data_IF_121599340058
#
_entry.id   IF_121599340058
#
_cell.length_a   1.000
_cell.length_b   1.000
_cell.length_c   1.000
_cell.angle_alpha   90.00
_cell.angle_beta   90.00
_cell.angle_gamma   90.00
#
_symmetry.space_group_name_H-M   'P 1'
#
loop_
_entity.id
_entity.type
_entity.pdbx_description
1 polymer ?
#
# COMPACT_ATOMS: atom_id res chain seq x y z
N UNK A 1 24.62 81.87 51.79
CA UNK A 1 25.06 80.75 51.03
C UNK A 1 25.56 80.04 52.00
N UNK A 2 24.52 78.50 52.07
CA UNK A 2 24.60 77.45 53.20
C UNK A 2 25.28 76.65 52.50
N UNK A 3 26.24 75.99 53.00
CA UNK A 3 26.98 74.42 52.26
C UNK A 3 26.22 73.93 53.12
N UNK A 4 25.39 73.05 52.46
CA UNK A 4 24.64 71.74 52.93
C UNK A 4 25.93 70.89 52.71
N UNK A 5 26.62 70.47 54.12
CA UNK A 5 27.34 69.02 54.18
C UNK A 5 26.43 67.57 53.78
N UNK A 6 26.47 67.22 52.92
CA UNK A 6 25.95 65.99 52.35
C UNK A 6 26.73 65.19 53.37
N UNK A 7 26.01 64.52 53.97
CA UNK A 7 26.65 62.85 55.11
C UNK A 7 26.45 62.08 54.37
N UNK A 8 27.07 61.08 54.64
CA UNK A 8 27.72 59.77 54.10
C UNK A 8 26.51 58.83 53.60
N UNK A 9 25.24 59.36 54.43
CA UNK A 9 24.27 58.75 54.41
C UNK A 9 23.36 58.88 53.18
N UNK A 10 23.33 60.23 53.02
CA UNK A 10 22.67 61.48 51.83
C UNK A 10 23.38 60.53 50.29
N UNK A 11 24.67 60.77 50.08
CA UNK A 11 25.22 60.29 49.17
C UNK A 11 24.97 58.58 49.00
N UNK A 12 24.83 57.14 49.98
CA UNK A 12 24.53 56.55 49.87
C UNK A 12 23.19 56.40 49.31
N UNK A 13 22.19 57.51 50.20
CA UNK A 13 21.09 57.46 49.35
C UNK A 13 20.13 57.54 47.92
N UNK A 14 21.27 58.99 48.03
CA UNK A 14 20.58 59.56 46.21
C UNK A 14 21.66 58.87 45.06
N UNK A 15 22.70 57.66 45.23
CA UNK A 15 23.65 57.47 44.20
C UNK A 15 23.30 55.88 44.24
N UNK A 16 23.76 54.95 45.28
CA UNK A 16 23.84 53.93 45.66
C UNK A 16 22.58 53.05 45.58
N UNK A 17 21.04 53.97 45.98
CA UNK A 17 20.04 53.03 45.84
C UNK A 17 19.78 53.57 43.75
N UNK A 18 19.84 54.65 43.57
CA UNK A 18 18.96 54.32 42.04
C UNK A 18 19.74 53.47 41.37
N UNK A 19 21.01 53.16 41.85
CA UNK A 19 22.27 52.40 40.67
C UNK A 19 21.87 50.70 40.87
N UNK A 20 21.39 50.71 42.13
CA UNK A 20 21.19 48.99 42.77
C UNK A 20 19.30 48.86 42.32
N UNK A 21 18.37 49.46 42.23
CA UNK A 21 17.26 49.35 41.51
C UNK A 21 17.75 49.14 39.69
N UNK A 22 18.34 50.49 39.07
CA UNK A 22 18.94 50.01 37.58
C UNK A 22 19.09 48.35 37.52
N UNK A 23 20.44 48.31 38.31
CA UNK A 23 20.92 47.12 38.34
C UNK A 23 19.65 45.65 38.22
N UNK A 24 19.10 45.70 39.26
CA UNK A 24 17.82 44.67 39.26
C UNK A 24 16.84 45.27 38.30
N UNK A 25 16.56 46.24 37.48
CA UNK A 25 15.71 46.45 36.64
C UNK A 25 16.01 45.79 34.97
N UNK A 26 17.78 46.00 35.38
CA UNK A 26 18.64 45.43 33.93
C UNK A 26 18.66 44.37 33.91
N UNK A 27 18.93 43.10 35.33
CA UNK A 27 18.93 41.67 35.31
C UNK A 27 17.25 41.63 35.18
N UNK A 28 16.33 42.02 35.58
CA UNK A 28 15.14 41.65 35.59
C UNK A 28 14.53 42.03 33.58
N UNK A 29 15.10 42.68 32.95
CA UNK A 29 14.59 42.64 31.69
C UNK A 29 15.72 41.26 31.09
N UNK A 30 16.68 41.62 31.49
CA UNK A 30 18.21 40.84 30.84
C UNK A 30 17.31 39.42 30.57
N UNK A 31 16.50 38.86 31.84
CA UNK A 31 16.18 37.43 32.01
C UNK A 31 14.62 37.57 31.48
N UNK A 32 13.86 38.20 31.22
CA UNK A 32 12.71 38.90 30.23
C UNK A 32 13.39 38.98 28.46
N UNK A 33 14.21 39.51 28.74
CA UNK A 33 14.70 39.46 27.15
C UNK A 33 15.29 37.80 26.74
N UNK A 34 15.93 37.22 27.82
CA UNK A 34 16.42 35.71 27.53
C UNK A 34 15.06 34.60 27.59
N UNK A 35 14.26 34.75 28.13
CA UNK A 35 12.91 33.93 27.85
C UNK A 35 12.04 34.44 26.63
N UNK A 36 12.26 35.53 26.16
CA UNK A 36 11.16 36.13 24.95
C UNK A 36 12.08 35.89 23.38
N UNK A 37 13.34 35.85 23.78
CA UNK A 37 14.33 36.12 22.16
C UNK A 37 15.05 34.69 22.43
N UNK A 38 15.04 33.08 21.83
CA UNK A 38 16.01 32.11 21.75
C UNK A 38 17.12 32.96 21.40
N UNK A 39 18.40 32.02 21.88
CA UNK A 39 19.60 32.34 21.06
C UNK A 39 19.85 31.90 19.96
N UNK A 40 20.70 32.48 19.08
CA UNK A 40 21.27 31.89 17.77
C UNK A 40 21.26 30.48 17.85
N UNK A 41 22.07 29.62 19.21
CA UNK A 41 21.99 28.17 19.19
C UNK A 41 20.77 27.46 19.32
N UNK A 42 19.83 27.96 20.09
CA UNK A 42 18.66 27.47 20.28
C UNK A 42 17.66 27.72 19.13
N UNK A 43 17.79 28.87 17.85
CA UNK A 43 17.11 28.47 16.90
C UNK A 43 17.86 27.47 16.08
N UNK A 44 19.09 27.64 15.74
CA UNK A 44 19.71 26.17 15.25
C UNK A 44 19.33 24.51 15.73
N UNK A 45 19.76 24.72 16.72
CA UNK A 45 18.89 23.53 17.64
C UNK A 45 17.64 23.15 16.75
N UNK A 46 16.39 24.02 17.21
CA UNK A 46 15.08 23.91 17.01
C UNK A 46 14.92 23.62 15.60
N UNK A 47 15.67 24.26 14.53
CA UNK A 47 15.99 24.01 12.95
C UNK A 47 16.36 22.37 12.77
N UNK A 48 17.14 22.29 13.28
CA UNK A 48 17.88 21.04 12.80
C UNK A 48 16.92 19.51 14.09
N UNK A 49 16.34 20.05 15.02
CA UNK A 49 15.18 19.50 15.68
C UNK A 49 14.09 18.98 14.32
N UNK A 50 13.53 19.94 14.06
CA UNK A 50 11.94 20.26 13.20
C UNK A 50 12.66 19.71 11.49
N UNK A 51 13.96 19.78 11.32
CA UNK A 51 14.25 18.91 10.21
C UNK A 51 14.31 17.19 10.44
N UNK A 52 15.31 17.11 11.47
CA UNK A 52 15.01 15.76 11.50
C UNK A 52 14.24 14.87 11.73
N UNK A 53 12.88 16.07 12.95
CA UNK A 53 11.64 14.93 13.16
C UNK A 53 10.83 15.08 11.44
N UNK A 54 10.69 15.87 10.73
CA UNK A 54 10.27 15.84 9.39
C UNK A 54 10.85 14.50 8.60
N UNK A 55 12.07 14.24 8.42
CA UNK A 55 13.01 13.24 8.07
C UNK A 55 12.36 11.85 8.33
N UNK A 56 12.39 12.11 9.53
CA UNK A 56 11.65 10.35 10.82
C UNK A 56 11.07 10.34 10.22
N UNK A 57 9.94 11.08 10.09
CA UNK A 57 8.09 11.21 9.74
C UNK A 57 8.32 10.94 7.84
N UNK A 58 9.07 11.23 7.41
CA UNK A 58 9.33 10.71 5.82
C UNK A 58 9.38 9.15 5.74
N UNK A 59 10.41 8.80 6.30
CA UNK A 59 10.68 7.52 7.00
C UNK A 59 10.22 6.42 7.21
N UNK A 60 9.13 6.85 7.93
CA UNK A 60 7.96 6.22 8.69
C UNK A 60 6.59 6.23 7.74
N UNK A 61 6.36 6.87 6.43
CA UNK A 61 5.48 6.87 5.91
C UNK A 61 6.00 5.94 4.56
N UNK A 62 7.69 6.24 4.36
CA UNK A 62 8.14 4.66 3.28
C UNK A 62 8.34 3.73 3.99
N UNK A 63 8.59 3.52 4.98
CA UNK A 63 8.14 2.23 5.95
C UNK A 63 6.80 1.71 5.59
N UNK A 64 5.79 2.36 5.78
CA UNK A 64 4.90 2.18 5.46
C UNK A 64 4.15 1.88 3.81
N UNK A 65 4.43 2.19 3.61
CA UNK A 65 4.83 1.33 2.00
C UNK A 65 5.71 0.84 1.61
N UNK A 66 6.49 0.39 2.19
CA UNK A 66 7.44 -0.96 1.77
C UNK A 66 6.58 -2.06 2.59
N UNK A 67 6.20 -1.43 3.74
CA UNK A 67 5.07 -3.07 4.31
C UNK A 67 3.74 -3.17 3.57
N UNK A 68 3.53 -2.43 3.08
CA UNK A 68 2.32 -2.71 1.99
C UNK A 68 2.64 -3.29 0.56
N UNK A 69 3.70 -3.01 0.45
CA UNK A 69 4.55 -3.93 -0.84
C UNK A 69 5.02 -5.39 -0.27
N UNK A 70 4.97 -5.59 0.75
CA UNK A 70 5.82 -6.81 1.01
C UNK A 70 4.34 -7.82 1.35
N UNK A 71 3.31 -7.06 2.12
CA UNK A 71 2.20 -7.86 2.23
C UNK A 71 1.47 -7.93 0.93
N UNK A 72 1.57 -7.21 -0.46
CA UNK A 72 1.20 -7.99 -0.93
C UNK A 72 2.03 -8.90 -2.00
N UNK A 73 3.24 -8.85 -1.66
CA UNK A 73 4.24 -10.11 -2.01
C UNK A 73 3.98 -11.57 -1.56
N UNK A 74 3.30 -11.03 0.04
CA UNK A 74 3.39 -12.39 0.65
C UNK A 74 1.53 -12.85 0.58
N UNK A 75 0.76 -12.08 0.03
CA UNK A 75 -0.59 -12.84 -0.56
C UNK A 75 -0.18 -13.23 -1.77
N UNK A 76 0.87 -12.76 -2.62
CA UNK A 76 0.89 -13.30 -4.06
C UNK A 76 1.18 -14.84 -3.80
N UNK A 77 2.22 -14.89 -2.93
CA UNK A 77 3.27 -15.70 -2.46
C UNK A 77 2.28 -17.04 -1.89
N UNK A 78 1.29 -16.51 -1.28
CA UNK A 78 0.04 -17.55 -0.26
C UNK A 78 -1.08 -18.07 -1.14
N UNK A 79 -1.54 -16.79 -2.41
CA UNK A 79 -2.85 -17.59 -2.43
C UNK A 79 -2.48 -17.66 -4.29
N UNK A 80 -0.80 -17.81 -4.87
CA UNK A 80 -0.64 -17.86 -6.10
C UNK A 80 0.31 -19.33 -5.95
N UNK A 81 1.45 -18.98 -5.61
CA UNK A 81 2.66 -19.72 -6.00
C UNK A 81 2.54 -21.02 -4.76
N UNK A 82 2.02 -21.01 -4.10
CA UNK A 82 2.24 -21.93 -3.26
C UNK A 82 0.69 -23.09 -3.14
N UNK A 83 -0.69 -22.12 -3.05
CA UNK A 83 -1.81 -22.75 -4.02
C UNK A 83 -1.71 -23.63 -5.17
N UNK A 84 -0.97 -22.90 -5.92
CA UNK A 84 -0.17 -23.59 -7.19
C UNK A 84 0.42 -24.87 -7.42
N UNK A 85 1.70 -25.05 -6.39
CA UNK A 85 2.49 -26.11 -6.15
C UNK A 85 1.94 -26.82 -4.64
N UNK A 86 0.71 -26.82 -4.77
CA UNK A 86 -0.01 -27.63 -3.77
C UNK A 86 1.01 -27.69 -2.40
N UNK A 87 1.81 -26.33 -1.77
CA UNK A 87 2.23 -25.99 -0.60
C UNK A 87 1.55 -25.20 0.42
N UNK A 88 2.18 -25.39 1.84
CA UNK A 88 1.13 -24.78 2.58
C UNK A 88 2.00 -23.28 2.70
N UNK A 89 0.91 -22.90 3.25
CA UNK A 89 1.26 -20.96 3.17
C UNK A 89 1.99 -21.19 4.68
N UNK A 90 2.48 -19.92 4.25
CA UNK A 90 3.87 -19.80 5.82
C UNK A 90 3.02 -19.54 6.68
N UNK A 91 2.93 -20.33 7.78
CA UNK A 91 1.89 -19.64 9.19
C UNK A 91 2.71 -18.56 9.73
N UNK A 92 1.49 -17.37 9.47
CA UNK A 92 1.37 -15.87 10.14
C UNK A 92 2.66 -16.28 11.39
N UNK A 93 2.44 -16.88 12.48
CA UNK A 93 3.46 -16.89 13.73
C UNK A 93 4.85 -17.38 13.09
N UNK A 94 5.16 -18.04 11.76
CA UNK A 94 6.56 -17.82 11.47
C UNK A 94 6.81 -16.59 11.06
N UNK A 95 5.91 -15.62 10.17
CA UNK A 95 6.69 -14.32 9.54
C UNK A 95 6.62 -13.76 10.99
N UNK A 96 5.51 -13.31 11.47
CA UNK A 96 6.00 -12.77 13.11
C UNK A 96 7.43 -13.30 13.83
N UNK A 97 7.69 -14.53 13.49
CA UNK A 97 8.42 -14.94 14.73
C UNK A 97 9.64 -14.22 14.84
N UNK A 98 10.61 -13.92 15.45
CA UNK A 98 11.69 -13.22 15.53
C UNK A 98 11.66 -11.83 15.98
N UNK A 99 10.74 -10.95 15.89
CA UNK A 99 11.07 -9.45 16.89
C UNK A 99 11.74 -9.48 17.97
N UNK A 100 12.71 -8.74 18.12
CA UNK A 100 13.71 -8.19 19.29
C UNK A 100 12.61 -7.99 20.57
N UNK A 101 13.22 -8.32 21.70
CA UNK A 101 12.45 -8.22 22.47
C UNK A 101 12.12 -6.64 23.09
N UNK A 102 10.89 -6.66 23.47
CA UNK A 102 10.07 -5.48 23.91
C UNK A 102 10.90 -4.42 24.36
N UNK A 103 12.00 -4.72 25.53
CA UNK A 103 12.84 -3.63 26.14
C UNK A 103 13.66 -3.44 25.62
N UNK A 104 14.13 -3.69 24.10
CA UNK A 104 15.43 -3.44 22.93
C UNK A 104 14.73 -2.03 22.66
N UNK A 105 13.28 -2.25 22.00
CA UNK A 105 12.88 -0.73 21.45
C UNK A 105 12.40 0.19 22.69
N UNK A 106 12.49 -0.40 23.99
CA UNK A 106 12.15 0.99 24.70
C UNK A 106 13.33 1.61 25.08
N UNK A 107 14.52 0.49 25.39
CA UNK A 107 15.61 1.24 25.67
C UNK A 107 16.06 2.40 24.15
N UNK A 108 15.35 2.13 22.80
CA UNK A 108 15.56 3.42 22.19
C UNK A 108 15.29 4.07 22.23
N UNK A 109 13.74 4.28 22.56
CA UNK A 109 12.62 5.33 23.11
C UNK A 109 13.72 6.33 24.12
N UNK A 110 14.07 5.47 25.37
CA UNK A 110 14.67 6.12 26.56
C UNK A 110 16.04 6.99 25.98
N UNK A 111 16.34 6.11 25.22
CA UNK A 111 17.93 7.00 24.39
C UNK A 111 18.04 7.60 23.53
N UNK A 112 17.19 7.88 22.79
CA UNK A 112 16.76 8.99 21.80
C UNK A 112 15.72 9.97 21.96
N UNK A 113 14.96 9.62 23.19
CA UNK A 113 13.96 10.63 23.45
C UNK A 113 13.00 10.57 22.54
N UNK A 114 12.57 9.51 21.77
CA UNK A 114 11.58 9.45 21.01
C UNK A 114 10.98 8.23 20.40
N UNK A 115 9.58 7.86 20.74
CA UNK A 115 8.95 6.96 20.81
C UNK A 115 8.73 6.57 19.23
N UNK A 116 8.59 7.80 18.54
CA UNK A 116 8.82 7.28 16.84
C UNK A 116 10.13 6.90 16.14
N UNK A 117 11.65 7.01 16.58
CA UNK A 117 12.42 6.25 16.64
C UNK A 117 12.14 4.82 16.75
N UNK A 118 12.09 4.48 17.75
CA UNK A 118 11.88 3.06 18.36
C UNK A 118 10.52 2.18 17.52
N UNK A 119 9.15 3.14 17.13
CA UNK A 119 8.42 2.54 16.50
C UNK A 119 9.07 2.25 14.81
N UNK A 120 9.44 3.11 14.28
CA UNK A 120 10.17 2.73 13.09
C UNK A 120 11.54 1.89 12.92
N UNK A 121 12.17 1.86 14.37
CA UNK A 121 13.32 0.48 14.21
C UNK A 121 12.50 -0.62 14.62
N UNK A 122 11.38 -0.91 14.99
CA UNK A 122 10.32 -1.67 15.21
C UNK A 122 9.81 -1.96 13.75
N UNK A 123 9.37 -1.21 13.17
CA UNK A 123 8.93 -1.92 11.70
C UNK A 123 9.89 -2.01 10.80
N UNK A 124 11.07 -1.59 11.04
CA UNK A 124 12.04 -2.23 9.77
C UNK A 124 12.46 -3.42 10.76
N UNK A 125 12.79 -3.72 11.63
CA UNK A 125 13.04 -5.00 12.35
C UNK A 125 12.18 -6.31 11.62
N UNK A 126 10.77 -6.01 11.39
CA UNK A 126 9.62 -6.40 11.34
C UNK A 126 9.59 -7.01 9.29
N UNK A 127 9.77 -5.61 9.18
CA UNK A 127 10.13 -5.75 7.55
C UNK A 127 11.09 -6.48 6.86
N UNK A 128 12.68 -6.61 7.59
CA UNK A 128 13.23 -7.39 8.01
C UNK A 128 13.21 -8.68 7.63
N UNK A 129 12.91 -9.23 8.75
CA UNK A 129 12.65 -10.66 8.76
C UNK A 129 11.34 -11.07 7.72
N UNK A 130 10.26 -10.30 7.78
CA UNK A 130 9.51 -10.59 6.74
C UNK A 130 10.30 -10.80 5.27
N UNK A 131 10.44 -9.76 4.78
CA UNK A 131 11.59 -9.84 3.38
C UNK A 131 12.48 -11.02 3.26
N UNK A 132 13.30 -11.57 4.43
CA UNK A 132 14.28 -12.23 4.37
C UNK A 132 13.53 -13.92 4.09
N UNK A 133 11.84 -13.94 4.78
CA UNK A 133 11.18 -15.50 4.73
C UNK A 133 10.59 -15.32 3.02
N UNK A 134 10.07 -14.13 2.79
CA UNK A 134 9.78 -14.00 1.79
C UNK A 134 10.74 -14.60 0.48
N UNK A 135 12.03 -14.17 0.53
CA UNK A 135 13.20 -14.28 -0.39
C UNK A 135 13.17 -15.81 -0.09
N UNK A 136 13.19 -16.39 0.89
CA UNK A 136 13.42 -18.18 1.22
C UNK A 136 12.44 -18.91 0.38
N UNK A 137 10.86 -18.34 1.01
CA UNK A 137 9.96 -18.72 0.22
C UNK A 137 10.20 -18.87 -1.79
N UNK A 138 10.43 -18.03 -2.05
CA UNK A 138 10.68 -17.61 -3.80
C UNK A 138 12.32 -18.76 -4.10
N UNK A 139 12.59 -19.24 -3.35
CA UNK A 139 13.78 -19.91 -3.47
C UNK A 139 13.18 -21.66 -3.31
N UNK A 140 12.00 -21.61 -2.38
CA UNK A 140 11.66 -23.02 -2.52
C UNK A 140 10.69 -23.23 -3.63
N UNK A 141 9.96 -21.91 -3.73
CA UNK A 141 8.99 -22.07 -4.92
C UNK A 141 9.43 -21.97 -6.13
N UNK A 142 10.92 -21.62 -6.82
CA UNK A 142 11.77 -21.89 -8.19
C UNK A 142 11.94 -23.46 -7.99
N UNK A 143 12.59 -23.95 -6.76
CA UNK A 143 12.78 -25.29 -6.78
C UNK A 143 11.12 -26.20 -7.37
N UNK A 144 10.61 -25.72 -6.90
CA UNK A 144 9.04 -27.01 -7.33
C UNK A 144 8.47 -26.29 -8.82
N UNK A 145 8.77 -25.36 -8.95
CA UNK A 145 8.18 -24.37 -10.25
C UNK A 145 9.62 -25.55 -11.45
N UNK A 146 10.41 -25.58 -11.34
CA UNK A 146 11.28 -26.52 -11.95
C UNK A 146 10.71 -28.21 -12.43
N UNK A 147 9.97 -28.38 -11.45
CA UNK A 147 9.21 -29.71 -11.43
C UNK A 147 7.57 -29.63 -12.26
N UNK A 148 7.25 -28.70 -12.37
CA UNK A 148 5.56 -28.89 -12.82
C UNK A 148 5.32 -27.61 -13.73
N UNK A 149 6.04 -28.05 -15.17
CA UNK A 149 5.56 -26.86 -16.19
C UNK A 149 4.45 -27.00 -16.57
N UNK A 150 3.16 -28.07 -16.37
CA UNK A 150 2.25 -28.18 -16.82
C UNK A 150 0.92 -27.85 -15.87
N UNK A 151 1.60 -27.06 -14.96
CA UNK A 151 0.41 -26.82 -14.15
C UNK A 151 0.75 -25.38 -14.38
N UNK A 152 1.50 -24.49 -14.81
CA UNK A 152 1.95 -23.19 -15.22
C UNK A 152 1.09 -22.79 -16.36
N UNK A 153 0.88 -23.90 -17.50
CA UNK A 153 -0.29 -23.13 -18.22
C UNK A 153 -1.59 -22.78 -17.50
N UNK A 154 -1.82 -23.49 -16.80
CA UNK A 154 -3.36 -23.57 -16.54
C UNK A 154 -3.86 -22.17 -15.79
N UNK A 155 -3.15 -21.37 -14.85
CA UNK A 155 -3.22 -20.45 -13.76
C UNK A 155 -3.10 -19.14 -15.13
N UNK A 156 -4.10 -18.68 -14.09
CA UNK A 156 -4.53 -16.78 -14.87
C UNK A 156 -3.30 -16.65 -14.62
N UNK A 157 -2.47 -15.92 -15.64
CA UNK A 157 -1.31 -15.35 -15.37
C UNK A 157 -0.84 -13.79 -16.12
N UNK A 158 -1.96 -13.46 -17.26
CA UNK A 158 -1.63 -11.99 -18.19
C UNK A 158 -3.15 -11.76 -17.70
N UNK A 159 -3.29 -10.72 -17.99
CA UNK A 159 -4.11 -9.33 -18.81
C UNK A 159 -5.41 -9.97 -18.76
N UNK A 160 -6.54 -9.80 -18.99
CA UNK A 160 -7.39 -10.28 -19.99
C UNK A 160 -8.26 -9.24 -21.20
N UNK A 161 -7.36 -8.03 -21.13
CA UNK A 161 -7.60 -7.23 -22.03
C UNK A 161 -6.21 -6.93 -22.05
N UNK A 162 -5.86 -6.30 -23.58
CA UNK A 162 -5.00 -6.07 -23.58
C UNK A 162 -4.45 -4.06 -23.31
N UNK A 163 -3.46 -4.33 -22.36
CA UNK A 163 -3.30 -2.77 -21.60
C UNK A 163 -2.04 -2.31 -21.27
N UNK A 164 -1.14 -2.47 -22.26
CA UNK A 164 0.41 -2.10 -22.75
C UNK A 164 1.14 -1.22 -21.99
N UNK A 165 0.11 -0.08 -22.22
CA UNK A 165 0.37 1.30 -21.44
C UNK A 165 -0.30 1.50 -19.88
N UNK A 166 -0.92 0.63 -19.24
CA UNK A 166 -1.45 0.33 -18.16
C UNK A 166 -2.98 1.39 -17.87
N UNK A 167 -3.49 1.84 -19.01
CA UNK A 167 -4.28 3.41 -19.10
C UNK A 167 -5.54 2.83 -18.70
N UNK A 168 -6.08 1.32 -18.72
CA UNK A 168 -7.18 0.67 -18.97
C UNK A 168 -7.65 0.21 -17.70
N UNK A 169 -7.05 0.95 -16.61
CA UNK A 169 -7.79 -0.09 -14.99
C UNK A 169 -8.58 1.24 -14.30
N UNK A 170 -10.37 0.69 -14.21
CA UNK A 170 -10.74 1.70 -13.81
C UNK A 170 -11.14 1.69 -12.43
N UNK A 171 -10.80 0.62 -11.71
CA UNK A 171 -11.16 -0.06 -10.57
C UNK A 171 -10.43 -1.16 -10.21
N UNK A 172 -9.91 -1.19 -8.76
CA UNK A 172 -9.15 -2.57 -8.25
C UNK A 172 -10.42 -3.27 -7.44
N UNK A 173 -9.93 -4.72 -6.70
CA UNK A 173 -10.67 -5.10 -6.07
C UNK A 173 -10.50 -4.33 -4.49
N UNK A 174 -11.73 -5.07 -4.11
CA UNK A 174 -11.73 -4.35 -2.57
C UNK A 174 -12.56 -3.62 -1.99
N UNK A 175 -13.48 -3.19 -1.19
CA UNK A 175 -14.14 -2.09 -0.31
C UNK A 175 -14.30 -0.98 -1.02
N UNK A 176 -15.05 -0.44 -1.70
CA UNK A 176 -15.26 0.85 -2.18
C UNK A 176 -16.82 1.20 -2.21
N UNK A 177 -16.86 2.48 -2.75
CA UNK A 177 -18.44 3.29 -2.74
C UNK A 177 -18.95 2.79 -3.80
N UNK A 178 -19.81 2.57 -3.82
CA UNK A 178 -20.91 2.11 -5.53
C UNK A 178 -21.69 3.45 -5.65
N UNK A 179 -21.09 4.03 -7.22
CA UNK A 179 -21.38 5.09 -7.75
C UNK A 179 -23.05 5.30 -8.00
N UNK A 180 -23.68 4.02 -7.99
CA UNK A 180 -24.81 4.24 -7.90
C UNK A 180 -25.85 4.50 -6.94
N UNK A 181 -25.43 3.57 -5.82
CA UNK A 181 -26.06 3.50 -4.30
C UNK A 181 -25.38 4.28 -3.22
N UNK A 182 -24.16 5.09 -3.75
CA UNK A 182 -23.86 5.94 -2.43
C UNK A 182 -22.99 4.56 -1.54
N UNK A 183 -23.21 3.83 -1.65
CA UNK A 183 -23.15 2.98 -0.40
C UNK A 183 -21.21 2.19 -0.54
N UNK A 184 -20.91 2.04 0.65
CA UNK A 184 -19.72 0.53 0.76
C UNK A 184 -20.20 -0.95 0.31
N UNK A 185 -19.40 -1.08 -0.83
CA UNK A 185 -19.82 -2.83 -1.21
C UNK A 185 -17.78 -2.81 -1.44
N UNK A 186 -17.92 -4.68 -1.15
CA UNK A 186 -16.95 -5.65 -1.80
C UNK A 186 -17.28 -5.31 -3.30
N UNK A 187 -15.51 -5.37 -4.26
CA UNK A 187 -15.80 -5.54 -5.66
C UNK A 187 -15.11 -6.67 -6.02
N UNK A 188 -15.50 -7.58 -6.17
CA UNK A 188 -14.67 -9.44 -6.10
C UNK A 188 -14.37 -9.36 -7.18
N UNK A 189 -13.66 -8.11 -8.20
CA UNK A 189 -12.89 -8.62 -9.98
C UNK A 189 -12.21 -7.07 -9.60
N UNK A 190 -11.51 -7.17 -10.86
CA UNK A 190 -10.99 -5.97 -11.28
C UNK A 190 -11.76 -5.44 -12.52
N UNK A 191 -11.78 -3.72 -12.72
CA UNK A 191 -12.26 -3.24 -13.99
C UNK A 191 -11.37 -2.94 -14.92
N UNK A 192 -11.67 -3.31 -16.23
CA UNK A 192 -10.83 -2.81 -16.90
C UNK A 192 -11.22 -1.89 -18.29
N UNK A 193 -11.42 -0.56 -17.69
CA UNK A 193 -11.66 0.03 -18.98
C UNK A 193 -11.19 0.22 -20.83
N UNK A 194 -12.14 -0.48 -21.34
CA UNK A 194 -12.20 -0.69 -23.42
C UNK A 194 -13.13 -0.03 -24.08
N UNK A 195 -12.84 -0.01 -25.32
CA UNK A 195 -14.01 0.31 -25.80
C UNK A 195 -14.86 -0.93 -26.34
N UNK A 196 -16.46 -0.68 -26.59
CA UNK A 196 -17.19 -2.04 -27.01
C UNK A 196 -16.01 -2.69 -28.09
N UNK A 197 -16.08 -3.71 -28.02
CA UNK A 197 -15.57 -4.62 -29.05
C UNK A 197 -14.24 -5.14 -29.14
N UNK A 198 -13.81 -4.59 -27.63
CA UNK A 198 -12.44 -4.88 -27.55
C UNK A 198 -11.63 -6.43 -27.19
N UNK A 199 -10.99 -7.15 -28.01
CA UNK A 199 -10.73 -8.40 -27.38
C UNK A 199 -11.07 -8.85 -25.64
N UNK A 200 -11.24 -9.92 -25.63
CA UNK A 200 -11.35 -10.43 -24.24
C UNK A 200 -10.28 -11.62 -24.15
N UNK A 201 -9.67 -11.70 -23.74
CA UNK A 201 -8.35 -12.91 -23.47
C UNK A 201 -8.59 -13.87 -22.53
N UNK A 202 -8.62 -15.23 -22.71
CA UNK A 202 -8.78 -16.06 -21.56
C UNK A 202 -6.82 -16.04 -21.02
N UNK A 203 -7.46 -15.81 -19.61
CA UNK A 203 -5.88 -15.59 -19.17
C UNK A 203 -5.21 -16.87 -18.48
N UNK A 204 -5.82 -17.79 -18.36
CA UNK A 204 -5.15 -19.27 -18.40
C UNK A 204 -5.60 -20.37 -19.18
N UNK A 205 -5.16 -21.24 -19.16
CA UNK A 205 -5.27 -22.77 -19.88
C UNK A 205 -6.78 -22.95 -18.89
N UNK A 206 -7.57 -23.36 -19.85
CA UNK A 206 -8.81 -24.28 -18.94
C UNK A 206 -10.01 -24.50 -19.49
N UNK A 207 -11.55 -24.84 -19.60
CA UNK A 207 -12.54 -25.18 -20.14
C UNK A 207 -13.28 -24.03 -19.54
N UNK A 208 -14.20 -23.39 -20.17
CA UNK A 208 -15.35 -23.27 -20.27
C UNK A 208 -16.66 -23.58 -20.13
N UNK A 209 -16.88 -23.31 -18.28
CA UNK A 209 -18.19 -24.03 -17.92
C UNK A 209 -19.23 -23.40 -17.53
N UNK A 210 -19.37 -22.26 -17.61
CA UNK A 210 -20.83 -21.38 -18.25
C UNK A 210 -20.35 -20.50 -19.30
N UNK A 211 -21.20 -19.81 -20.37
CA UNK A 211 -21.47 -18.93 -21.04
C UNK A 211 -22.74 -18.35 -21.33
N UNK A 212 -23.46 -17.18 -20.60
CA UNK A 212 -24.74 -16.86 -21.02
C UNK A 212 -24.81 -15.46 -20.22
N UNK A 213 -26.04 -15.15 -20.17
CA UNK A 213 -26.76 -13.93 -19.44
C UNK A 213 -26.64 -14.37 -17.69
N UNK A 214 -25.94 -13.75 -16.91
CA UNK A 214 -25.92 -13.90 -15.59
C UNK A 214 -26.69 -12.34 -15.11
N UNK A 215 -27.42 -12.18 -13.73
CA UNK A 215 -27.88 -11.02 -13.38
C UNK A 215 -26.71 -10.40 -12.67
N UNK A 216 -27.05 -8.91 -13.03
CA UNK A 216 -25.94 -8.01 -12.40
C UNK A 216 -24.54 -8.14 -13.80
N UNK A 217 -24.42 -9.48 -13.85
CA UNK A 217 -22.92 -9.74 -14.74
C UNK A 217 -23.22 -9.34 -16.38
N UNK A 218 -24.67 -8.58 -16.93
CA UNK A 218 -24.90 -9.28 -17.97
C UNK A 218 -24.29 -11.00 -18.82
N UNK A 219 -23.83 -10.60 -19.90
CA UNK A 219 -23.46 -11.48 -21.02
C UNK A 219 -21.71 -11.88 -19.99
N UNK A 220 -21.60 -13.00 -19.39
CA UNK A 220 -20.68 -13.57 -19.30
C UNK A 220 -20.03 -14.97 -19.38
N UNK A 221 -19.12 -15.07 -19.01
CA UNK A 221 -17.91 -16.49 -19.49
C UNK A 221 -17.32 -16.78 -18.04
N UNK A 222 -17.60 -18.16 -17.65
CA UNK A 222 -16.70 -18.65 -16.35
C UNK A 222 -15.49 -19.70 -17.12
N UNK A 223 -15.07 -19.91 -16.55
CA UNK A 223 -13.19 -20.64 -17.34
C UNK A 223 -13.13 -21.32 -15.85
N UNK A 224 -13.15 -22.54 -15.86
CA UNK A 224 -12.37 -23.28 -14.86
C UNK A 224 -11.10 -23.94 -15.54
N UNK A 225 -10.34 -23.81 -14.60
CA UNK A 225 -8.71 -23.60 -15.00
C UNK A 225 -7.96 -25.32 -14.43
N UNK A 226 -8.88 -25.62 -13.45
CA UNK A 226 -8.46 -26.82 -12.68
C UNK A 226 -7.60 -26.02 -11.32
N UNK A 227 -6.81 -26.59 -10.65
CA UNK A 227 -6.04 -26.66 -9.18
C UNK A 227 -6.90 -25.73 -8.83
N UNK A 228 -8.21 -25.49 -8.47
CA UNK A 228 -9.07 -24.66 -7.76
C UNK A 228 -9.29 -23.17 -7.89
N UNK A 229 -8.76 -23.09 -9.26
CA UNK A 229 -8.69 -21.39 -10.35
C UNK A 229 -9.86 -21.85 -10.76
N UNK A 230 -10.87 -20.45 -11.17
CA UNK A 230 -12.01 -20.04 -12.00
C UNK A 230 -11.57 -18.60 -12.28
N UNK A 231 -12.32 -18.07 -13.49
CA UNK A 231 -11.75 -16.51 -13.75
C UNK A 231 -13.12 -16.14 -14.84
N UNK A 232 -13.90 -15.60 -14.07
CA UNK A 232 -15.34 -14.54 -14.59
C UNK A 232 -14.82 -13.76 -15.53
N UNK A 233 -15.34 -13.52 -16.02
CA UNK A 233 -15.52 -12.34 -17.72
C UNK A 233 -16.89 -11.90 -17.69
N UNK A 234 -17.28 -10.83 -17.40
CA UNK A 234 -18.66 -10.09 -17.57
C UNK A 234 -18.67 -8.85 -18.05
N UNK A 235 -20.10 -8.25 -18.42
CA UNK A 235 -20.36 -6.95 -18.96
C UNK A 235 -19.59 -7.60 -20.63
N UNK A 236 -19.61 -8.61 -21.03
CA UNK A 236 -19.51 -8.54 -22.42
C UNK A 236 -20.44 -8.36 -23.64
N UNK A 237 -20.34 -7.65 -24.79
CA UNK A 237 -20.80 -7.05 -25.65
C UNK A 237 -20.93 -8.86 -26.16
N UNK A 238 -20.25 -9.62 -26.35
CA UNK A 238 -20.50 -10.78 -27.55
C UNK A 238 -19.56 -12.01 -26.23
N UNK A 239 -20.13 -13.11 -26.78
CA UNK A 239 -19.80 -14.34 -26.30
C UNK A 239 -19.47 -15.06 -27.55
N UNK A 240 -17.92 -14.69 -27.84
CA UNK A 240 -17.12 -15.49 -29.21
C UNK A 240 -17.41 -17.00 -28.93
N UNK A 241 -16.73 -17.80 -27.37
CA UNK A 241 -16.82 -19.20 -27.36
C UNK A 241 -17.72 -19.49 -26.23
N UNK A 242 -18.57 -20.49 -26.54
CA UNK A 242 -19.73 -20.74 -25.41
C UNK A 242 -19.29 -21.87 -24.57
N UNK A 243 -18.27 -22.79 -25.23
CA UNK A 243 -17.84 -23.97 -24.49
C UNK A 243 -16.69 -24.72 -24.93
N UNK A 244 -15.91 -25.54 -24.22
CA UNK A 244 -15.31 -26.31 -24.59
C UNK A 244 -13.74 -25.66 -24.40
N UNK A 245 -12.72 -26.03 -24.26
CA UNK A 245 -11.09 -25.65 -23.73
C UNK A 245 -10.36 -24.40 -24.31
N UNK A 246 -10.16 -24.01 -23.20
CA UNK A 246 -9.25 -22.90 -24.49
C UNK A 246 -7.99 -22.65 -23.95
N UNK A 247 -6.98 -21.71 -25.04
CA UNK A 247 -5.53 -22.31 -23.94
C UNK A 247 -5.79 -20.25 -23.86
N UNK A 248 -4.87 -20.14 -22.72
CA UNK A 248 -4.38 -18.61 -22.37
C UNK A 248 -3.81 -18.27 -23.88
N UNK A 249 -4.48 -16.56 -24.14
CA UNK A 249 -4.40 -16.03 -24.85
C UNK A 249 -5.58 -16.29 -25.69
N UNK A 250 -6.58 -17.44 -25.76
CA UNK A 250 -7.46 -16.86 -26.46
C UNK A 250 -8.53 -16.37 -26.47
N UNK A 251 -8.99 -15.58 -27.83
CA UNK A 251 -10.52 -14.67 -27.46
C UNK A 251 -11.28 -15.05 -27.29
N UNK A 252 -11.77 -15.29 -26.10
CA UNK A 252 -12.97 -15.40 -26.13
C UNK A 252 -14.54 -14.69 -25.91
N UNK A 253 -14.14 -13.27 -25.97
CA UNK A 253 -15.58 -12.44 -25.66
C UNK A 253 -14.75 -11.17 -26.29
N UNK A 254 -15.65 -10.26 -26.37
CA UNK A 254 -15.81 -8.74 -26.47
C UNK A 254 -16.49 -8.05 -25.57
N UNK A 255 -15.61 -7.32 -25.19
CA UNK A 255 -16.02 -5.94 -24.28
C UNK A 255 -17.18 -5.27 -24.61
N UNK A 256 -18.09 -4.88 -23.49
CA UNK A 256 -19.28 -4.41 -23.57
C UNK A 256 -19.68 -3.30 -22.57
N UNK A 257 -20.76 -3.49 -22.29
CA UNK A 257 -21.57 -2.84 -21.39
C UNK A 257 -22.87 -3.65 -21.07
N UNK A 258 -22.95 -4.44 -20.89
CA UNK A 258 -24.19 -5.51 -20.68
C UNK A 258 -24.63 -5.52 -19.37
N UNK A 259 -25.67 -6.08 -19.04
CA UNK A 259 -26.28 -5.82 -17.22
C UNK A 259 -25.73 -4.99 -16.18
N UNK A 260 -25.31 -5.10 -14.93
CA UNK A 260 -25.14 -3.78 -14.14
C UNK A 260 -23.48 -3.06 -14.41
N UNK A 261 -23.80 -1.88 -15.17
CA UNK A 261 -22.90 -1.65 -15.90
C UNK A 261 -22.89 0.38 -16.14
N UNK A 262 -22.04 1.30 -16.01
CA UNK A 262 -22.19 2.49 -16.44
C UNK A 262 -21.56 2.79 -17.45
N UNK A 263 -20.89 1.96 -18.09
CA UNK A 263 -20.02 2.36 -19.43
C UNK A 263 -19.38 1.29 -19.75
N UNK A 264 -18.86 1.13 -21.16
CA UNK A 264 -17.97 0.53 -21.51
C UNK A 264 -16.78 -0.14 -20.67
N UNK A 265 -16.52 -1.88 -19.86
CA UNK A 265 -15.86 -2.39 -19.72
C UNK A 265 -15.72 -3.95 -19.16
N UNK A 266 -14.85 -4.34 -19.13
CA UNK A 266 -14.69 -5.79 -18.47
C UNK A 266 -14.60 -5.65 -16.94
N UNK A 267 -15.34 -6.38 -16.60
CA UNK A 267 -15.56 -6.83 -14.78
C UNK A 267 -14.65 -8.06 -14.81
N UNK A 268 -13.75 -8.19 -14.20
CA UNK A 268 -12.85 -9.56 -14.41
C UNK A 268 -12.44 -9.97 -12.43
N UNK A 269 -12.62 -11.10 -12.39
CA UNK A 269 -12.42 -12.04 -11.21
C UNK A 269 -12.11 -13.28 -11.61
N UNK A 270 -10.69 -13.45 -10.18
CA UNK A 270 -10.08 -14.54 -10.12
C UNK A 270 -10.81 -15.23 -8.66
N UNK A 271 -11.10 -16.41 -9.16
CA UNK A 271 -11.76 -17.18 -7.83
C UNK A 271 -10.68 -18.40 -7.46
N UNK A 272 -10.73 -18.36 -6.20
CA UNK A 272 -9.51 -19.77 -5.76
C UNK A 272 -10.47 -20.14 -4.52
N UNK A 273 -10.75 -21.75 -4.70
CA UNK A 273 -11.83 -22.40 -4.23
C UNK A 273 -12.97 -21.83 -3.94
N UNK A 274 -13.09 -21.72 -4.45
CA UNK A 274 -14.33 -20.85 -4.73
C UNK A 274 -14.93 -19.12 -4.37
N UNK A 275 -13.93 -19.01 -3.82
CA UNK A 275 -13.58 -17.20 -3.01
C UNK A 275 -12.88 -16.46 -4.24
N UNK A 276 -13.64 -15.47 -4.25
CA UNK A 276 -12.65 -14.33 -5.25
C UNK A 276 -11.98 -13.69 -4.17
N UNK A 277 -10.68 -13.48 -5.45
CA UNK A 277 -8.81 -13.05 -5.13
C UNK A 277 -8.95 -11.76 -5.74
N UNK A 278 -8.30 -11.43 -5.40
CA UNK A 278 -7.33 -9.88 -6.11
C UNK A 278 -6.94 -10.37 -7.44
N UNK A 279 -7.48 -9.87 -8.34
CA UNK A 279 -6.87 -10.34 -9.81
C UNK A 279 -5.36 -9.86 -9.89
N UNK A 280 -5.14 -8.61 -9.51
CA UNK A 280 -3.32 -8.17 -9.20
C UNK A 280 -2.07 -9.19 -9.39
N UNK A 281 -2.66 -10.06 -8.30
CA UNK A 281 -1.66 -11.50 -7.89
C UNK A 281 -1.25 -12.24 -9.24
N UNK A 282 -1.85 -11.95 -10.51
CA UNK A 282 -2.00 -12.92 -11.17
C UNK A 282 -1.35 -12.57 -12.61
N UNK A 283 -0.83 -11.29 -12.64
CA UNK A 283 -0.39 -10.93 -14.14
C UNK A 283 1.32 -10.69 -14.20
N UNK A 284 1.48 -11.88 -13.90
CA UNK A 284 2.91 -11.42 -13.14
C UNK A 284 3.45 -12.20 -14.84
N UNK A 285 3.15 -12.90 -16.06
CA UNK A 285 3.72 -13.46 -17.36
C UNK A 285 3.51 -11.71 -18.24
N UNK A 286 2.36 -11.09 -17.50
CA UNK A 286 2.22 -9.59 -19.16
C UNK A 286 3.22 -8.46 -18.58
N UNK A 287 3.37 -8.47 -17.11
CA UNK A 287 4.09 -6.96 -16.49
C UNK A 287 5.44 -7.21 -15.86
N UNK A 288 6.39 -6.15 -16.36
CA UNK A 288 7.30 -5.98 -15.99
C UNK A 288 7.25 -5.59 -14.31
N UNK A 289 8.17 -5.68 -13.47
CA UNK A 289 7.86 -5.51 -11.77
C UNK A 289 7.72 -3.93 -11.75
N UNK A 290 8.56 -2.73 -12.87
CA UNK A 290 8.06 -1.55 -12.83
C UNK A 290 6.51 -1.50 -13.38
N UNK A 291 6.14 -2.41 -14.34
CA UNK A 291 4.54 -1.99 -14.70
C UNK A 291 3.42 -2.82 -14.15
N UNK A 292 4.02 -3.14 -13.10
CA UNK A 292 3.01 -3.98 -12.08
C UNK A 292 2.93 -3.12 -10.66
N UNK A 293 4.05 -2.70 -10.52
CA UNK A 293 3.82 -1.59 -9.51
C UNK A 293 3.21 -0.08 -10.02
N UNK A 294 3.21 0.25 -11.16
CA UNK A 294 2.17 1.20 -11.69
C UNK A 294 1.29 0.56 -11.92
N UNK A 295 1.14 -0.27 -12.34
CA UNK A 295 -0.55 -1.08 -11.95
C UNK A 295 -1.12 -0.89 -10.45
N UNK A 296 -0.25 -1.41 -9.67
CA UNK A 296 -0.99 -1.27 -8.05
C UNK A 296 -1.35 0.22 -7.70
N UNK A 297 -0.32 1.10 -8.34
CA UNK A 297 -0.51 2.19 -7.53
C UNK A 297 -1.93 2.87 -7.94
N UNK A 298 -1.88 2.39 -9.74
CA UNK A 298 -3.47 2.85 -10.63
C UNK A 298 -4.59 2.51 -9.75
N UNK A 299 -4.37 0.86 -9.24
CA UNK A 299 -5.71 0.65 -8.98
C UNK A 299 -5.87 0.59 -7.52
N UNK A 300 -5.15 1.61 -6.52
CA UNK A 300 -5.78 2.19 -5.27
C UNK A 300 -5.83 3.62 -5.35
N UNK A 301 -5.21 4.24 -6.44
CA UNK A 301 -5.98 5.78 -7.09
C UNK A 301 -7.09 5.76 -7.77
N UNK A 302 -7.50 4.28 -8.28
CA UNK A 302 -8.72 4.57 -9.44
C UNK A 302 -10.22 4.26 -8.28
N UNK A 303 -10.54 5.38 -7.50
CA UNK A 303 -11.43 5.65 -6.77
C UNK A 303 -13.31 5.34 -6.81
N UNK A 304 -13.21 5.04 -8.12
CA UNK A 304 -14.94 5.00 -8.84
C UNK A 304 -15.07 3.59 -9.42
N UNK A 305 -15.89 2.69 -8.68
CA UNK A 305 -16.72 2.24 -9.74
C UNK A 305 -17.24 1.93 -10.92
N UNK A 306 -17.42 1.46 -12.03
CA UNK A 306 -17.89 0.96 -13.31
C UNK A 306 -19.35 0.22 -13.15
N UNK A 307 -19.61 -0.73 -11.94
CA UNK A 307 -20.52 -1.49 -11.97
C UNK A 307 -21.00 -1.25 -10.42
#
# INVERSE_FOLDING_TARGET
MERVELTARDIIRRVTWPLVIGLLLGIGFFFLFVMFFPSPREKQLMERYDALRAQTKLLDEQTDRLQNVLSDLQQRDDNLYRALLQAEPIPMSVRLGASRPAAYYDSIALYTNSKLSADLTRKLDIIENELYLQARSYEEIIEYARNQEVRMENIPAIQPVLNKDLTRMASGYGWRVDPVYGTRRFHEGMDFTAPTGTDVYATGNGRIIEAGWRQGYGNCILVDHGFGYRTLYAHLHKILKKSGNVKRGDIIGLVGSTGKSTGPHLHYEVHYHGRPVDPRNFYFQDLSPEEYDRMVQMANNAGNMLD
#
